data_IF_229998946705
#
_entry.id   IF_229998946705
#
_cell.length_a   1.000
_cell.length_b   1.000
_cell.length_c   1.000
_cell.angle_alpha   90.00
_cell.angle_beta   90.00
_cell.angle_gamma   90.00
#
_symmetry.space_group_name_H-M   'P 1'
#
loop_
_entity.id
_entity.type
_entity.pdbx_description
1 polymer ?
#
# COMPACT_ATOMS: atom_id res chain seq x y z
N UNK A 1 40.55 2.19 -31.14
CA UNK A 1 39.13 3.07 -31.08
C UNK A 1 38.06 2.60 -31.39
N UNK A 2 37.99 2.29 -32.59
CA UNK A 2 36.83 1.62 -33.16
C UNK A 2 36.37 0.70 -32.61
N UNK A 3 36.84 -0.48 -32.11
CA UNK A 3 36.46 -1.55 -30.79
C UNK A 3 36.08 -1.39 -29.57
N UNK A 4 36.63 -0.47 -29.17
CA UNK A 4 36.62 0.51 -28.01
C UNK A 4 34.70 0.97 -27.90
N UNK A 5 34.80 1.58 -28.81
CA UNK A 5 33.76 2.50 -29.27
C UNK A 5 31.90 1.39 -29.77
N UNK A 6 32.83 0.44 -30.19
CA UNK A 6 31.41 -0.57 -30.82
C UNK A 6 31.18 -1.29 -28.95
N UNK A 7 32.25 -1.75 -28.53
CA UNK A 7 31.46 -1.82 -27.01
C UNK A 7 31.06 -1.33 -26.09
N UNK A 8 31.34 0.15 -26.29
CA UNK A 8 30.62 0.91 -25.00
C UNK A 8 29.63 0.79 -25.79
N UNK A 9 29.13 0.99 -26.64
CA UNK A 9 27.38 1.49 -27.62
C UNK A 9 26.74 -0.09 -27.20
N UNK A 10 27.56 -0.97 -27.48
CA UNK A 10 26.67 -2.29 -26.99
C UNK A 10 26.53 -2.67 -25.35
N UNK A 11 27.46 -1.94 -24.47
CA UNK A 11 26.64 -1.96 -23.49
C UNK A 11 26.32 -0.99 -22.86
N UNK A 12 25.81 -0.13 -23.53
CA UNK A 12 25.29 1.40 -23.12
C UNK A 12 23.98 0.87 -23.38
N UNK A 13 23.63 0.48 -25.03
CA UNK A 13 22.27 -0.51 -25.19
C UNK A 13 21.72 -1.28 -24.59
N UNK A 14 22.58 -2.39 -24.08
CA UNK A 14 22.48 -3.28 -22.98
C UNK A 14 21.87 -2.80 -21.27
N UNK A 15 22.40 -1.87 -20.51
CA UNK A 15 21.99 -1.38 -19.80
C UNK A 15 20.35 -0.62 -19.94
N UNK A 16 20.46 0.12 -21.13
CA UNK A 16 19.02 1.14 -21.62
C UNK A 16 18.25 -0.14 -21.25
N UNK A 17 18.42 -1.44 -22.10
CA UNK A 17 17.25 -2.22 -22.32
C UNK A 17 16.75 -3.13 -20.96
N UNK A 18 17.50 -3.13 -20.00
CA UNK A 18 17.66 -3.70 -19.05
C UNK A 18 17.00 -2.29 -17.82
N UNK A 19 17.10 -1.18 -18.39
CA UNK A 19 16.04 -0.20 -17.22
C UNK A 19 14.69 -0.02 -17.58
N UNK A 20 14.61 -0.18 -19.25
CA UNK A 20 13.11 -0.35 -19.48
C UNK A 20 12.17 -1.40 -18.94
N UNK A 21 12.71 -2.76 -18.82
CA UNK A 21 12.15 -3.60 -18.37
C UNK A 21 12.03 -3.12 -16.87
N UNK A 22 12.75 -2.72 -16.06
CA UNK A 22 12.73 -2.60 -14.43
C UNK A 22 11.16 -1.82 -14.12
N UNK A 23 10.72 -1.26 -14.99
CA UNK A 23 9.75 -0.45 -14.63
C UNK A 23 8.32 -0.85 -14.71
N UNK A 24 8.15 -1.65 -15.85
CA UNK A 24 6.89 -2.50 -16.14
C UNK A 24 6.73 -2.98 -15.02
N UNK A 25 6.05 -2.56 -14.03
CA UNK A 25 5.16 -3.43 -13.24
C UNK A 25 3.68 -3.71 -13.87
N UNK A 26 3.15 -3.00 -14.53
CA UNK A 26 1.62 -2.95 -14.91
C UNK A 26 0.70 -3.24 -13.95
N UNK A 27 1.03 -3.02 -12.51
CA UNK A 27 -0.04 -2.74 -11.50
C UNK A 27 -0.33 -0.88 -11.65
N UNK A 28 -2.05 -1.31 -11.81
CA UNK A 28 -2.47 0.32 -11.55
C UNK A 28 -3.17 0.43 -10.79
N UNK A 29 -3.74 1.58 -10.07
CA UNK A 29 -5.30 1.23 -9.43
C UNK A 29 -6.60 0.72 -9.67
N UNK A 30 -6.75 0.04 -8.13
CA UNK A 30 -8.28 -0.42 -8.77
C UNK A 30 -9.20 0.23 -9.08
N UNK A 31 -10.30 -0.11 -9.86
CA UNK A 31 -11.42 0.46 -9.16
C UNK A 31 -12.31 0.15 -8.36
N UNK A 32 -13.68 0.92 -7.83
CA UNK A 32 -14.23 0.02 -6.82
C UNK A 32 -15.32 -1.55 -7.20
N UNK A 33 -15.09 -2.13 -6.16
CA UNK A 33 -16.16 -2.95 -6.49
C UNK A 33 -17.34 -3.55 -5.58
N UNK A 34 -18.58 -3.28 -6.72
CA UNK A 34 -19.78 -3.35 -5.71
C UNK A 34 -20.03 -4.06 -4.42
N UNK A 35 -19.89 -5.31 -4.45
CA UNK A 35 -20.10 -6.78 -3.84
C UNK A 35 -19.56 -6.23 -2.94
N UNK A 36 -17.63 -6.12 -3.33
CA UNK A 36 -16.69 -5.68 -1.61
C UNK A 36 -17.08 -4.62 -1.13
N UNK A 37 -17.45 -3.41 -2.03
CA UNK A 37 -18.07 -2.54 -0.92
C UNK A 37 -19.55 -2.23 -0.48
N UNK A 38 -19.97 -3.45 -0.30
CA UNK A 38 -21.42 -3.41 0.16
C UNK A 38 -21.19 -4.11 1.17
N UNK A 39 -19.80 -5.48 1.38
CA UNK A 39 -19.74 -6.03 2.62
C UNK A 39 -18.41 -5.00 3.10
N UNK A 40 -17.94 -3.90 3.37
CA UNK A 40 -16.55 -3.69 3.92
C UNK A 40 -17.04 -3.85 5.13
N UNK A 41 -15.48 -3.77 5.55
CA UNK A 41 -15.49 -3.94 7.45
C UNK A 41 -15.08 -2.28 7.84
N UNK A 42 -16.04 -2.10 8.38
CA UNK A 42 -16.06 -0.61 9.50
C UNK A 42 -15.34 -1.09 11.07
N UNK A 43 -14.15 -1.34 11.22
CA UNK A 43 -13.77 -1.33 12.87
C UNK A 43 -14.13 -0.06 13.79
N UNK A 44 -14.00 0.97 13.10
CA UNK A 44 -14.36 1.76 14.47
C UNK A 44 -15.13 3.21 13.43
N UNK A 45 -14.82 4.09 14.30
CA UNK A 45 -15.45 5.52 13.52
C UNK A 45 -14.95 6.43 14.97
N UNK A 46 -14.15 7.39 14.26
CA UNK A 46 -14.38 8.43 14.89
C UNK A 46 -14.78 9.54 15.06
N UNK A 47 -14.75 10.12 16.12
CA UNK A 47 -15.64 11.19 16.70
C UNK A 47 -16.54 12.35 15.66
N UNK A 48 -15.70 12.55 14.49
CA UNK A 48 -16.33 13.01 13.35
C UNK A 48 -17.00 12.40 12.26
N UNK A 49 -17.30 10.66 12.36
CA UNK A 49 -18.12 10.18 12.11
C UNK A 49 -17.01 9.13 11.00
N UNK A 50 -15.75 9.52 10.45
CA UNK A 50 -15.34 8.78 9.78
C UNK A 50 -14.90 7.30 10.26
N UNK A 51 -15.07 6.34 9.11
CA UNK A 51 -15.09 5.14 9.14
C UNK A 51 -13.58 4.69 9.21
N UNK A 52 -13.01 3.63 10.05
CA UNK A 52 -11.55 3.52 9.88
C UNK A 52 -11.69 1.85 9.74
N UNK A 53 -10.77 1.20 8.75
CA UNK A 53 -10.49 0.03 8.79
C UNK A 53 -8.83 -0.64 9.23
N UNK A 54 -8.44 -1.34 10.05
CA UNK A 54 -7.58 -2.05 10.09
C UNK A 54 -7.47 -3.36 10.10
N UNK A 55 -5.97 -3.45 8.99
CA UNK A 55 -5.59 -4.85 8.82
C UNK A 55 -5.11 -5.61 9.67
N UNK A 56 -5.05 -5.38 10.99
CA UNK A 56 -4.04 -5.95 11.70
C UNK A 56 -5.35 -6.44 12.79
N UNK A 57 -6.52 -5.99 12.60
CA UNK A 57 -7.46 -6.31 13.25
C UNK A 57 -8.62 -7.44 12.77
N UNK A 58 -8.33 -7.65 11.47
CA UNK A 58 -9.25 -8.12 9.99
C UNK A 58 -8.03 -9.68 10.55
N UNK A 59 -9.49 -10.74 11.02
CA UNK A 59 -8.71 -12.13 11.07
C UNK A 59 -7.68 -12.68 9.60
N UNK A 60 -8.43 -12.40 8.22
CA UNK A 60 -7.72 -12.62 7.19
C UNK A 60 -6.41 -11.55 6.97
N UNK A 61 -6.02 -10.59 7.26
CA UNK A 61 -4.79 -9.87 6.92
C UNK A 61 -4.03 -9.56 8.51
N UNK A 62 -4.08 -10.64 9.25
CA UNK A 62 -3.41 -9.87 10.78
C UNK A 62 -2.28 -10.89 10.40
N UNK A 63 -1.14 -9.73 10.41
CA UNK A 63 0.57 -10.10 9.96
C UNK A 63 0.72 -10.10 8.88
N UNK A 64 -0.06 -10.17 7.80
CA UNK A 64 -0.10 -9.76 6.63
C UNK A 64 1.17 -8.44 5.94
N UNK A 65 1.72 -8.52 5.10
CA UNK A 65 2.61 -7.03 5.33
C UNK A 65 2.83 -7.08 3.79
N UNK A 66 2.47 -5.62 3.43
CA UNK A 66 1.98 -5.54 1.59
C UNK A 66 2.26 -4.73 1.15
N UNK A 67 2.63 -3.96 -0.16
CA UNK A 67 3.47 -3.05 -0.77
C UNK A 67 2.22 -2.11 -1.03
N UNK A 68 2.66 -0.84 -1.06
CA UNK A 68 1.32 0.36 -1.03
C UNK A 68 0.58 0.09 -1.72
N UNK A 69 0.77 0.05 -3.07
CA UNK A 69 0.01 0.06 -4.34
C UNK A 69 -1.42 -1.26 -4.00
N UNK A 70 -1.04 -2.58 -3.30
CA UNK A 70 -1.62 -3.63 -3.23
C UNK A 70 -2.78 -3.24 -1.32
N UNK A 71 -1.79 -2.35 -1.35
CA UNK A 71 -2.83 -2.01 0.49
C UNK A 71 -3.59 -0.71 0.01
N UNK A 72 -3.48 0.10 -0.87
CA UNK A 72 -4.30 1.21 -1.87
C UNK A 72 -5.39 0.02 -1.92
N UNK A 73 -5.24 -0.53 -3.35
CA UNK A 73 -5.94 -1.40 -4.20
C UNK A 73 -7.21 -2.16 -2.98
N UNK A 74 -6.80 -2.51 -2.10
CA UNK A 74 -7.45 -3.20 -1.27
C UNK A 74 -9.09 -2.34 -0.41
N UNK A 75 -8.52 -1.51 -0.42
CA UNK A 75 -9.54 -0.44 0.27
C UNK A 75 -9.89 0.27 -0.84
N UNK A 76 -9.54 0.64 -2.22
CA UNK A 76 -10.38 1.12 -3.50
C UNK A 76 -11.27 0.18 -3.54
N UNK A 77 -11.00 -1.25 -3.77
CA UNK A 77 -11.83 -2.35 -3.81
C UNK A 77 -13.07 -2.02 -2.98
N UNK A 78 -12.55 -2.26 -1.78
CA UNK A 78 -14.24 -1.77 -0.81
C UNK A 78 -14.66 0.08 -0.99
N UNK A 79 -14.97 0.49 -1.63
CA UNK A 79 -15.16 2.03 -1.63
C UNK A 79 -14.65 2.72 -0.65
N UNK A 80 -13.26 2.25 -0.16
CA UNK A 80 -12.00 2.83 1.02
C UNK A 80 -11.05 3.86 0.07
N UNK A 81 -10.54 4.46 0.77
CA UNK A 81 -9.07 5.13 0.65
C UNK A 81 -8.60 4.63 1.87
N UNK A 82 -7.36 4.91 1.09
CA UNK A 82 -5.84 5.02 1.99
C UNK A 82 -6.06 5.85 3.32
N UNK A 83 -6.21 5.70 4.67
CA UNK A 83 -6.09 6.53 5.28
C UNK A 83 -5.53 8.44 4.99
N UNK A 84 -6.26 8.90 5.26
CA UNK A 84 -5.96 10.43 5.03
C UNK A 84 -6.21 10.96 6.22
N UNK A 85 -5.29 11.78 7.05
CA UNK A 85 -5.21 12.58 8.20
C UNK A 85 -5.52 13.77 8.10
N UNK A 86 -6.68 14.26 8.25
CA UNK A 86 -6.63 15.76 8.25
C UNK A 86 -6.78 16.83 9.49
N UNK A 87 -6.68 16.06 10.51
CA UNK A 87 -6.61 17.00 11.82
C UNK A 87 -5.55 16.32 12.88
N UNK A 88 -5.35 17.31 13.73
CA UNK A 88 -4.23 16.78 14.43
C UNK A 88 -4.76 15.66 15.58
N UNK A 89 -6.32 15.65 16.04
CA UNK A 89 -7.20 15.16 16.74
C UNK A 89 -7.22 13.76 16.35
N UNK A 90 -7.40 13.63 15.35
CA UNK A 90 -7.42 12.37 13.81
C UNK A 90 -5.97 11.47 14.06
N UNK A 91 -4.66 12.32 13.94
CA UNK A 91 -3.65 11.97 14.00
C UNK A 91 -3.46 11.25 15.56
N UNK A 92 -3.56 11.92 16.74
CA UNK A 92 -3.24 11.38 17.99
C UNK A 92 -4.27 9.88 17.87
N UNK A 93 -5.53 10.23 17.46
CA UNK A 93 -6.14 8.88 17.59
C UNK A 93 -6.32 7.94 16.61
N UNK A 94 -5.52 8.04 15.28
CA UNK A 94 -4.90 6.94 14.95
C UNK A 94 -3.55 6.46 15.38
N UNK A 95 -2.47 7.50 16.26
CA UNK A 95 -1.22 6.85 16.33
C UNK A 95 -1.55 6.20 17.75
N UNK A 96 -2.53 6.33 18.70
CA UNK A 96 -2.94 5.67 19.76
C UNK A 96 -3.19 4.21 19.30
N UNK A 97 -3.94 4.25 18.24
CA UNK A 97 -4.42 2.18 17.89
C UNK A 97 -2.89 1.89 16.98
N UNK A 98 -2.21 2.56 16.29
CA UNK A 98 -0.89 2.19 16.11
C UNK A 98 -0.22 1.40 17.19
N UNK A 99 0.15 2.51 18.04
CA UNK A 99 1.19 1.74 19.05
C UNK A 99 0.42 0.94 20.17
N UNK A 100 -0.60 1.25 20.33
CA UNK A 100 -1.18 0.38 21.62
C UNK A 100 -1.47 -1.07 21.51
N UNK A 101 -1.97 -1.26 19.70
CA UNK A 101 -2.27 -2.55 19.34
C UNK A 101 -1.60 -3.11 18.31
N UNK A 102 -0.81 -2.31 17.37
CA UNK A 102 0.67 -2.60 16.69
C UNK A 102 2.11 -3.25 17.52
N UNK A 103 1.90 -3.05 18.57
CA UNK A 103 3.13 -3.68 18.82
C UNK A 103 2.90 -4.93 19.74
N UNK A 104 1.92 -5.37 19.15
CA UNK A 104 1.92 -6.89 19.14
C UNK A 104 2.38 -7.90 18.04
N UNK A 105 2.36 -6.75 17.13
CA UNK A 105 3.67 -7.81 15.81
C UNK A 105 5.29 -7.29 15.74
N UNK A 106 5.52 -6.69 16.68
CA UNK A 106 7.15 -6.25 16.92
C UNK A 106 7.68 -6.74 17.74
N UNK A 107 6.71 -7.86 18.98
CA UNK A 107 7.12 -8.90 19.50
C UNK A 107 7.09 -10.19 19.44
N UNK A 108 6.70 -10.04 17.84
CA UNK A 108 6.98 -11.76 17.19
C UNK A 108 7.87 -12.11 16.82
N UNK A 109 9.14 -10.92 16.62
CA UNK A 109 10.92 -11.51 16.42
C UNK A 109 11.60 -11.17 17.01
#
# INVERSE_FOLDING_TARGET
MKAFMLAASILLLSFVNVSWAQFNNGRVLDPPNPQLCAQRIIHERTPDGKGYFFSWRDPALKGVEEDWLTARNYCRRRCMDSVSLETSLENEWVKQRVVNENESLLKLN
#
